data_IF_171157695891
#
_entry.id   IF_171157695891
#
_cell.length_a   1.000
_cell.length_b   1.000
_cell.length_c   1.000
_cell.angle_alpha   90.00
_cell.angle_beta   90.00
_cell.angle_gamma   90.00
#
_symmetry.space_group_name_H-M   'P 1'
#
loop_
_entity.id
_entity.type
_entity.pdbx_description
1 polymer ?
#
# COMPACT_ATOMS: atom_id res chain seq x y z
N UNK A 1 38.13 16.30 7.36
CA UNK A 1 37.65 15.82 6.12
C UNK A 1 35.84 15.35 5.93
N UNK A 2 34.68 16.13 5.69
CA UNK A 2 33.15 15.66 6.25
C UNK A 2 33.40 14.77 4.99
N UNK A 3 33.12 13.30 5.28
CA UNK A 3 33.27 11.96 4.31
C UNK A 3 31.73 12.86 3.37
N UNK A 4 31.87 12.68 1.76
CA UNK A 4 31.01 12.85 1.18
C UNK A 4 30.09 11.75 0.83
N UNK A 5 29.06 12.58 1.57
CA UNK A 5 28.04 11.28 1.21
C UNK A 5 27.28 10.52 0.05
N UNK A 6 26.88 9.41 -0.01
CA UNK A 6 26.92 8.93 -0.94
C UNK A 6 25.49 9.81 -1.87
N UNK A 7 25.43 9.56 -3.14
CA UNK A 7 24.39 10.31 -4.17
C UNK A 7 24.47 9.54 -4.47
N UNK A 8 22.61 9.27 -5.24
CA UNK A 8 22.02 8.39 -6.27
C UNK A 8 22.46 8.66 -7.30
N UNK A 9 22.62 8.62 -8.31
CA UNK A 9 22.36 8.26 -9.84
C UNK A 9 21.25 8.18 -10.56
N UNK A 10 20.09 8.81 -11.17
CA UNK A 10 18.87 8.33 -10.92
C UNK A 10 18.67 7.78 -12.71
N UNK A 11 20.05 7.84 -13.41
CA UNK A 11 20.16 6.82 -14.51
C UNK A 11 20.47 5.75 -14.66
N UNK A 12 20.73 5.25 -13.50
CA UNK A 12 20.93 3.71 -13.21
C UNK A 12 19.94 3.15 -11.82
N UNK A 13 20.40 1.73 -12.24
CA UNK A 13 19.17 1.25 -11.39
C UNK A 13 19.21 1.04 -9.87
N UNK A 14 17.98 1.88 -9.26
CA UNK A 14 17.96 1.91 -8.17
C UNK A 14 18.38 0.89 -6.49
N UNK A 15 17.78 -0.19 -7.15
CA UNK A 15 17.46 -0.93 -5.68
C UNK A 15 18.76 -1.20 -4.87
N UNK A 16 19.65 -1.43 -5.75
CA UNK A 16 21.22 -1.44 -5.01
C UNK A 16 21.91 -0.35 -4.51
N UNK A 17 21.59 0.95 -4.78
CA UNK A 17 22.01 2.30 -4.57
C UNK A 17 21.14 2.90 -3.42
N UNK A 18 20.26 2.78 -3.45
CA UNK A 18 19.37 3.65 -2.28
C UNK A 18 20.07 2.94 -0.67
N UNK A 19 20.46 1.62 -0.33
CA UNK A 19 20.98 0.86 0.53
C UNK A 19 22.25 1.30 1.04
N UNK A 20 22.75 2.54 0.33
CA UNK A 20 24.38 3.45 0.11
C UNK A 20 24.38 4.63 1.47
N UNK A 21 22.62 5.31 0.93
CA UNK A 21 21.95 6.69 2.10
C UNK A 21 22.69 6.12 3.00
N UNK A 22 22.11 5.29 4.03
CA UNK A 22 22.61 5.09 5.40
C UNK A 22 21.57 5.94 5.54
N UNK A 23 21.81 6.99 6.57
CA UNK A 23 21.17 7.91 7.67
C UNK A 23 20.07 9.29 7.09
N UNK A 24 20.81 9.73 5.89
CA UNK A 24 20.33 10.51 4.84
C UNK A 24 18.99 9.66 3.96
N UNK A 25 18.69 8.27 3.96
CA UNK A 25 17.92 7.59 2.84
C UNK A 25 16.52 8.40 3.31
N UNK A 26 16.19 8.14 4.74
CA UNK A 26 14.70 8.65 4.91
C UNK A 26 14.19 10.28 4.48
N UNK A 27 15.08 11.08 4.61
CA UNK A 27 15.17 12.30 4.05
C UNK A 27 14.95 12.05 2.71
N UNK A 28 15.97 11.67 1.61
CA UNK A 28 16.04 11.41 0.79
C UNK A 28 14.66 10.95 -0.01
N UNK A 29 14.26 9.66 0.38
CA UNK A 29 12.98 8.93 -0.03
C UNK A 29 11.94 9.67 -0.15
N UNK A 30 11.53 10.25 0.98
CA UNK A 30 10.42 11.33 1.35
C UNK A 30 10.40 12.36 0.39
N UNK A 31 11.33 13.05 -0.68
CA UNK A 31 11.35 14.38 -1.12
C UNK A 31 10.95 13.35 -3.00
N UNK A 32 9.57 14.08 -3.22
CA UNK A 32 9.28 13.02 -4.20
C UNK A 32 9.55 13.78 -5.53
N UNK A 33 9.75 12.85 -6.51
CA UNK A 33 10.11 13.33 -8.13
C UNK A 33 8.59 13.15 -8.62
N UNK A 34 8.18 14.23 -9.29
CA UNK A 34 6.77 14.45 -9.93
C UNK A 34 6.71 14.18 -11.38
N UNK A 35 6.71 12.94 -11.87
CA UNK A 35 7.03 12.24 -13.19
C UNK A 35 6.58 10.78 -13.53
N UNK A 36 5.61 11.23 -14.31
CA UNK A 36 5.36 10.12 -15.13
C UNK A 36 5.91 8.88 -15.36
N UNK A 37 7.16 9.08 -15.59
CA UNK A 37 8.55 8.05 -15.79
C UNK A 37 8.94 7.67 -14.51
N UNK A 38 8.53 6.04 -14.32
CA UNK A 38 9.73 5.83 -13.36
C UNK A 38 11.12 5.58 -13.42
N UNK A 39 11.86 5.53 -12.43
CA UNK A 39 12.75 4.74 -12.34
C UNK A 39 13.17 3.54 -13.13
N UNK A 40 14.81 2.98 -13.11
CA UNK A 40 14.61 1.50 -13.20
C UNK A 40 15.01 0.84 -12.14
N UNK A 41 14.58 -0.10 -11.55
CA UNK A 41 14.64 -0.83 -10.27
C UNK A 41 15.94 -1.79 -10.73
N UNK A 42 15.92 -2.93 -11.72
CA UNK A 42 17.35 -3.53 -12.10
C UNK A 42 17.92 -3.17 -13.28
N UNK A 43 18.94 -3.38 -13.05
CA UNK A 43 19.80 -3.49 -14.53
C UNK A 43 19.39 -4.96 -15.37
N UNK A 44 18.95 -5.63 -14.94
CA UNK A 44 18.00 -7.11 -15.75
C UNK A 44 16.67 -6.76 -16.22
N UNK A 45 16.57 -7.06 -17.52
CA UNK A 45 15.30 -6.92 -18.03
C UNK A 45 14.19 -7.62 -17.07
N UNK A 46 14.37 -9.20 -16.99
CA UNK A 46 13.93 -9.99 -16.38
C UNK A 46 13.12 -9.73 -14.95
N UNK A 47 14.35 -8.97 -13.84
CA UNK A 47 13.93 -8.28 -12.59
C UNK A 47 13.37 -7.26 -12.96
N UNK A 48 13.19 -6.61 -13.71
CA UNK A 48 13.17 -4.92 -13.70
C UNK A 48 11.41 -5.25 -14.21
N UNK A 49 11.13 -6.28 -15.65
CA UNK A 49 9.72 -6.64 -15.80
C UNK A 49 8.73 -7.17 -14.67
N UNK A 50 9.48 -7.72 -13.36
CA UNK A 50 8.62 -8.31 -12.12
C UNK A 50 8.41 -7.58 -11.65
N UNK A 51 8.77 -6.05 -11.34
CA UNK A 51 8.60 -4.58 -10.56
C UNK A 51 7.40 -4.03 -11.17
N UNK A 52 6.93 -4.26 -12.24
CA UNK A 52 5.52 -3.35 -13.13
C UNK A 52 4.37 -3.96 -13.23
N UNK A 53 3.82 -3.67 -12.07
CA UNK A 53 2.49 -3.91 -12.41
C UNK A 53 1.47 -2.58 -12.61
N UNK A 54 0.29 -3.00 -13.23
CA UNK A 54 -0.66 -2.08 -13.99
C UNK A 54 -1.55 -2.77 -12.89
N UNK A 55 -2.59 -1.36 -12.76
CA UNK A 55 -3.67 -1.49 -11.65
C UNK A 55 -4.90 -2.27 -11.88
N UNK A 56 -4.98 -2.79 -12.77
CA UNK A 56 -6.25 -3.86 -13.44
C UNK A 56 -5.79 -5.34 -13.22
N UNK A 57 -4.27 -5.30 -13.19
CA UNK A 57 -3.70 -6.65 -12.77
C UNK A 57 -4.66 -7.19 -11.67
N UNK A 58 -4.51 -6.35 -10.58
CA UNK A 58 -5.20 -6.59 -8.86
C UNK A 58 -6.19 -7.42 -9.11
N UNK A 59 -7.42 -7.04 -9.60
CA UNK A 59 -9.15 -7.50 -10.01
C UNK A 59 -9.11 -9.06 -10.74
N UNK A 60 -7.93 -8.59 -11.34
CA UNK A 60 -7.90 -10.04 -12.54
C UNK A 60 -7.56 -10.83 -11.67
N UNK A 61 -6.25 -10.84 -11.47
CA UNK A 61 -5.63 -11.98 -10.09
C UNK A 61 -6.72 -12.15 -9.15
N UNK A 62 -7.08 -11.36 -8.49
CA UNK A 62 -7.42 -11.63 -6.91
C UNK A 62 -8.87 -11.42 -6.86
N UNK A 63 -9.57 -11.05 -7.96
CA UNK A 63 -10.92 -11.25 -7.63
C UNK A 63 -11.61 -12.82 -7.90
N UNK A 64 -11.04 -13.50 -8.87
CA UNK A 64 -11.62 -14.95 -8.62
C UNK A 64 -10.66 -16.12 -7.92
N UNK A 65 -9.71 -15.24 -6.56
CA UNK A 65 -9.28 -15.92 -5.63
C UNK A 65 -10.00 -15.39 -4.49
N UNK A 66 -10.71 -14.49 -4.54
CA UNK A 66 -12.10 -13.92 -3.27
C UNK A 66 -12.70 -14.92 -3.27
N UNK A 67 -13.56 -14.88 -4.59
CA UNK A 67 -14.62 -16.31 -5.42
C UNK A 67 -14.53 -17.26 -5.19
N UNK A 68 -13.21 -17.79 -5.31
CA UNK A 68 -12.84 -19.22 -4.94
C UNK A 68 -12.88 -18.97 -2.68
N UNK A 69 -12.48 -18.71 -2.52
CA UNK A 69 -12.39 -18.97 -1.15
C UNK A 69 -14.32 -18.34 -0.89
N UNK A 70 -14.86 -17.44 -0.89
CA UNK A 70 -15.95 -17.50 -0.85
C UNK A 70 -16.83 -18.64 -0.82
N UNK A 71 -16.29 -19.31 -1.89
CA UNK A 71 -17.44 -20.46 -1.91
C UNK A 71 -17.34 -21.52 -1.31
N UNK A 72 -16.16 -21.69 -1.16
CA UNK A 72 -15.67 -22.62 -0.09
C UNK A 72 -16.39 -22.90 1.41
N UNK A 73 -17.02 -21.58 1.80
CA UNK A 73 -17.49 -21.66 3.13
C UNK A 73 -18.79 -21.80 2.92
N UNK A 74 -19.73 -21.35 1.25
CA UNK A 74 -20.91 -21.89 1.35
C UNK A 74 -20.86 -23.15 0.91
N UNK A 75 -19.84 -23.92 0.34
CA UNK A 75 -20.06 -25.77 0.39
C UNK A 75 -19.84 -26.05 1.70
N UNK A 76 -19.37 -25.38 2.74
CA UNK A 76 -18.79 -25.65 4.18
C UNK A 76 -20.31 -25.26 5.05
N UNK A 77 -21.90 -25.62 4.22
CA UNK A 77 -23.03 -24.97 4.96
C UNK A 77 -23.29 -23.61 5.35
N UNK A 78 -22.31 -22.71 5.24
CA UNK A 78 -22.60 -21.13 5.29
C UNK A 78 -23.60 -20.94 4.60
N UNK A 79 -25.13 -19.88 5.30
CA UNK A 79 -26.08 -19.80 4.84
C UNK A 79 -25.57 -18.07 3.74
N UNK A 80 -26.18 -17.65 2.96
CA UNK A 80 -25.61 -16.58 2.22
C UNK A 80 -25.50 -15.22 3.28
N UNK A 81 -26.63 -14.79 4.18
CA UNK A 81 -26.57 -13.91 5.27
C UNK A 81 -25.36 -14.24 6.32
N UNK A 82 -24.82 -15.33 6.71
CA UNK A 82 -23.72 -15.49 7.20
C UNK A 82 -22.33 -14.96 6.59
N UNK A 83 -22.08 -15.71 5.09
CA UNK A 83 -21.45 -15.52 4.29
C UNK A 83 -21.28 -13.87 3.75
N UNK A 84 -22.62 -13.09 4.02
CA UNK A 84 -22.33 -11.58 3.37
C UNK A 84 -21.29 -10.74 4.91
N UNK A 85 -22.56 -11.67 5.98
CA UNK A 85 -21.76 -10.68 7.54
C UNK A 85 -20.31 -11.04 7.37
N UNK A 86 -19.64 -12.56 7.07
CA UNK A 86 -18.41 -12.74 7.63
C UNK A 86 -17.51 -11.99 6.10
N UNK A 87 -17.84 -11.87 4.70
CA UNK A 87 -17.01 -11.12 4.25
C UNK A 87 -16.80 -9.63 4.49
N UNK A 88 -18.14 -8.95 4.79
CA UNK A 88 -17.98 -7.50 5.59
C UNK A 88 -17.05 -7.66 6.66
N UNK A 89 -16.73 -8.29 7.23
CA UNK A 89 -16.21 -8.44 8.95
C UNK A 89 -14.70 -8.29 8.32
N UNK A 90 -14.57 -9.71 7.09
CA UNK A 90 -12.85 -9.58 6.57
C UNK A 90 -12.15 -8.22 5.81
N UNK A 91 -13.15 -7.58 5.04
CA UNK A 91 -13.07 -6.39 4.78
C UNK A 91 -12.87 -5.22 6.04
N UNK A 92 -13.89 -5.55 7.29
CA UNK A 92 -13.54 -4.54 8.54
C UNK A 92 -11.81 -4.95 8.80
N UNK A 93 -11.44 -5.82 8.54
CA UNK A 93 -10.50 -5.85 9.25
C UNK A 93 -9.39 -5.84 8.58
N UNK A 94 -9.62 -6.08 6.65
CA UNK A 94 -8.33 -5.31 6.64
C UNK A 94 -8.22 -4.15 6.56
N UNK A 95 -9.33 -3.29 6.61
CA UNK A 95 -9.10 -1.52 7.06
C UNK A 95 -8.07 -1.33 7.94
N UNK A 96 -8.21 -2.07 9.22
CA UNK A 96 -7.20 -2.02 9.99
C UNK A 96 -5.98 -2.49 9.71
N UNK A 97 -5.37 -3.38 9.13
CA UNK A 97 -4.49 -4.05 8.70
C UNK A 97 -3.74 -2.92 7.84
N UNK A 98 -4.48 -2.29 6.37
CA UNK A 98 -4.34 -1.09 5.42
C UNK A 98 -3.41 -0.23 6.85
N UNK A 99 -3.83 0.61 7.85
CA UNK A 99 -3.70 1.41 8.15
C UNK A 99 -2.08 1.01 9.35
N UNK A 100 -2.35 -0.02 9.90
CA UNK A 100 -1.32 -0.64 10.50
C UNK A 100 0.21 -0.69 9.73
N UNK A 101 0.20 -1.79 8.71
CA UNK A 101 0.74 -1.68 8.16
C UNK A 101 1.28 -0.34 7.46
N UNK A 102 0.86 0.74 6.75
CA UNK A 102 0.80 1.37 6.12
C UNK A 102 1.79 2.23 7.12
N UNK A 103 1.00 2.50 8.17
CA UNK A 103 2.10 3.21 9.52
C UNK A 103 3.02 2.67 9.96
N UNK A 104 3.14 1.16 10.41
CA UNK A 104 4.01 1.04 10.77
C UNK A 104 5.57 -0.23 9.97
N UNK A 105 4.78 -0.25 9.06
CA UNK A 105 5.75 -1.20 7.85
C UNK A 105 6.30 -0.15 6.83
N UNK A 106 5.02 0.58 6.34
CA UNK A 106 5.50 1.68 5.15
C UNK A 106 6.06 2.30 5.26
N UNK A 107 5.85 2.85 6.66
CA UNK A 107 6.81 3.83 7.26
C UNK A 107 7.70 3.68 8.28
N UNK A 108 8.14 2.50 8.28
CA UNK A 108 9.92 2.19 8.72
C UNK A 108 10.59 2.80 8.81
N UNK A 109 11.29 3.18 10.00
CA UNK A 109 12.80 3.72 10.00
C UNK A 109 13.36 3.00 10.23
N UNK A 110 14.82 3.06 8.54
CA UNK A 110 15.72 2.25 8.94
C UNK A 110 16.60 3.72 8.36
N UNK A 111 17.71 2.46 8.60
CA UNK A 111 19.40 3.33 8.20
C UNK A 111 20.37 2.34 7.56
N UNK A 112 20.15 0.79 7.72
CA UNK A 112 20.91 -0.26 7.09
C UNK A 112 20.74 -0.45 5.43
N UNK A 113 21.80 -0.20 5.15
CA UNK A 113 22.12 -0.94 3.62
C UNK A 113 20.50 -1.66 3.20
N UNK A 114 20.25 -2.90 3.81
CA UNK A 114 19.27 -3.52 3.86
C UNK A 114 17.94 -3.40 3.95
N UNK A 115 17.91 -2.73 5.12
CA UNK A 115 16.44 -2.15 5.50
C UNK A 115 16.10 -0.99 5.19
N UNK A 116 17.09 -0.29 4.53
CA UNK A 116 16.57 0.93 3.34
C UNK A 116 16.56 0.48 1.78
N UNK A 117 16.99 -0.26 1.46
CA UNK A 117 16.48 -1.38 0.39
C UNK A 117 15.32 -1.75 0.09
N UNK A 118 15.34 -2.70 1.23
CA UNK A 118 13.58 -3.05 1.67
C UNK A 118 12.50 -2.34 1.51
N UNK A 119 12.45 -1.34 2.34
CA UNK A 119 11.87 -0.14 2.82
C UNK A 119 11.62 0.54 1.70
N UNK A 120 12.47 1.12 0.18
CA UNK A 120 12.57 1.51 -1.06
C UNK A 120 11.45 0.60 -1.92
N UNK A 121 11.68 -0.84 -2.00
CA UNK A 121 10.71 -1.78 -2.70
C UNK A 121 9.04 -1.64 -2.12
N UNK A 122 9.56 -1.93 -0.90
CA UNK A 122 7.88 -1.99 -0.40
C UNK A 122 7.21 -0.66 -0.58
N UNK A 123 7.03 0.79 0.00
CA UNK A 123 6.87 1.76 -0.12
C UNK A 123 7.55 3.12 -0.33
N UNK A 124 8.99 2.85 -0.02
CA UNK A 124 9.82 4.28 -0.01
C UNK A 124 9.46 4.84 -1.75
N UNK A 125 9.89 3.84 -2.99
CA UNK A 125 9.58 4.09 -3.98
C UNK A 125 8.38 5.30 -4.25
N UNK A 126 7.07 4.47 -3.88
CA UNK A 126 6.07 5.30 -4.16
C UNK A 126 6.03 6.32 -3.61
N UNK A 127 6.70 6.51 -2.69
CA UNK A 127 6.95 8.23 -1.70
C UNK A 127 7.20 9.21 -2.63
N UNK A 128 8.85 8.41 -3.22
CA UNK A 128 9.76 9.27 -4.34
C UNK A 128 9.51 9.26 -5.54
N UNK A 129 8.42 8.59 -6.16
CA UNK A 129 7.87 8.56 -7.43
C UNK A 129 6.38 7.92 -7.53
N UNK A 130 5.44 9.26 -6.72
CA UNK A 130 4.02 9.05 -6.53
C UNK A 130 3.44 9.04 -8.07
N UNK A 131 3.83 9.49 -8.88
CA UNK A 131 3.22 8.98 -10.69
C UNK A 131 3.38 8.48 -11.05
N UNK A 132 4.90 7.27 -10.53
CA UNK A 132 4.86 5.91 -11.78
C UNK A 132 3.61 4.76 -11.18
N UNK A 133 3.04 4.81 -12.30
CA UNK A 133 1.41 4.10 -12.60
C UNK A 133 1.91 2.65 -12.18
N UNK A 134 3.42 1.95 -13.04
CA UNK A 134 3.83 0.95 -12.71
C UNK A 134 4.34 -0.09 -11.65
N UNK A 135 4.42 1.31 -10.64
CA UNK A 135 4.74 0.67 -9.60
C UNK A 135 3.67 1.31 -7.76
N UNK A 136 2.81 1.65 -8.33
CA UNK A 136 2.26 2.01 -6.99
C UNK A 136 1.37 0.78 -6.38
N UNK A 137 0.54 0.34 -7.24
CA UNK A 137 0.00 -1.15 -6.70
C UNK A 137 1.20 -2.27 -6.38
N UNK A 138 0.61 -3.22 -5.12
CA UNK A 138 1.50 -4.33 -5.02
C UNK A 138 1.51 -5.62 -5.69
N UNK A 139 2.87 -6.00 -6.19
CA UNK A 139 2.88 -6.89 -7.39
C UNK A 139 2.49 -8.00 -7.08
N UNK A 140 1.50 -9.29 -7.53
CA UNK A 140 1.10 -10.04 -7.23
C UNK A 140 1.40 -11.06 -7.08
N UNK A 141 2.97 -11.43 -7.37
CA UNK A 141 4.22 -12.17 -6.81
C UNK A 141 3.95 -11.94 -5.51
N UNK A 142 4.32 -11.09 -5.02
CA UNK A 142 4.37 -10.63 -3.25
C UNK A 142 3.31 -10.59 -2.76
N UNK A 143 2.28 -10.23 -3.41
CA UNK A 143 1.02 -10.61 -2.33
C UNK A 143 0.34 -11.63 -2.51
N UNK A 144 0.94 -12.70 -3.55
CA UNK A 144 0.65 -14.46 -3.42
C UNK A 144 1.86 -14.62 -1.77
N UNK A 145 2.63 -14.44 -1.82
CA UNK A 145 3.63 -14.88 -0.88
C UNK A 145 2.81 -13.97 0.62
N UNK A 146 2.66 -12.85 0.85
CA UNK A 146 1.90 -12.48 1.78
C UNK A 146 0.48 -13.23 2.29
N UNK A 147 -0.40 -13.56 1.39
CA UNK A 147 -1.51 -14.50 1.72
C UNK A 147 -1.15 -15.81 2.32
N UNK A 148 -0.01 -16.31 2.32
CA UNK A 148 0.23 -17.28 3.26
C UNK A 148 -0.23 -17.31 4.50
N UNK A 149 0.69 -16.43 5.54
CA UNK A 149 0.48 -15.87 6.63
C UNK A 149 -0.20 -15.45 6.75
N UNK A 150 -1.18 -14.55 6.02
CA UNK A 150 -2.76 -13.76 6.60
C UNK A 150 -3.52 -15.10 6.52
N UNK A 151 -3.62 -16.22 5.48
CA UNK A 151 -4.84 -17.21 5.42
C UNK A 151 -4.62 -18.15 6.36
N UNK A 152 -2.98 -17.95 7.26
CA UNK A 152 -2.71 -18.98 8.38
C UNK A 152 -3.42 -18.16 9.51
N UNK A 153 -2.83 -16.86 9.57
CA UNK A 153 -3.74 -16.31 10.94
C UNK A 153 -5.27 -16.24 10.85
N UNK A 154 -5.91 -15.95 9.91
CA UNK A 154 -7.64 -16.14 9.67
C UNK A 154 -7.87 -17.64 10.41
N UNK A 155 -6.99 -18.74 9.78
CA UNK A 155 -7.51 -20.03 10.40
C UNK A 155 -7.15 -20.03 11.67
N UNK A 156 -6.16 -19.55 12.69
CA UNK A 156 -5.88 -19.64 13.88
C UNK A 156 -7.18 -18.91 14.80
N UNK A 157 -7.79 -18.33 14.19
CA UNK A 157 -9.24 -17.28 15.03
C UNK A 157 -10.47 -17.35 14.72
N UNK A 158 -10.52 -18.47 13.48
CA UNK A 158 -11.99 -18.96 13.13
C UNK A 158 -12.35 -20.22 13.16
N UNK A 159 -13.15 -20.65 12.58
CA UNK A 159 -13.46 -22.06 12.72
C UNK A 159 -13.06 -22.33 10.87
N UNK A 160 -12.80 -23.60 10.31
CA UNK A 160 -12.43 -24.24 9.38
C UNK A 160 -13.50 -24.08 8.31
N UNK A 161 -14.60 -23.82 8.56
CA UNK A 161 -15.65 -23.33 7.59
C UNK A 161 -15.88 -21.78 7.43
N UNK A 162 -15.21 -20.63 8.21
CA UNK A 162 -15.43 -19.70 8.28
C UNK A 162 -14.17 -18.94 7.75
N UNK A 163 -13.06 -19.23 8.07
CA UNK A 163 -11.38 -18.89 7.87
C UNK A 163 -11.51 -18.49 6.11
N UNK A 164 -11.86 -19.33 5.12
CA UNK A 164 -12.26 -19.01 3.77
C UNK A 164 -12.89 -17.90 3.68
N UNK A 165 -14.14 -17.83 3.66
CA UNK A 165 -14.72 -16.13 3.31
C UNK A 165 -14.40 -15.33 4.20
N UNK A 166 -13.70 -15.50 5.45
CA UNK A 166 -13.24 -14.30 5.96
C UNK A 166 -12.01 -13.73 5.51
N UNK A 167 -10.73 -14.65 5.49
CA UNK A 167 -9.74 -14.25 4.47
C UNK A 167 -10.20 -13.88 3.03
N UNK A 168 -11.18 -14.31 2.34
CA UNK A 168 -11.65 -14.03 1.21
C UNK A 168 -12.61 -12.09 1.21
N UNK A 169 -12.98 -12.02 2.22
CA UNK A 169 -13.34 -10.22 2.50
C UNK A 169 -12.06 -9.80 2.98
N UNK A 170 -11.32 -10.62 3.60
CA UNK A 170 -10.16 -9.83 4.02
C UNK A 170 -9.11 -8.90 2.08
N UNK A 171 -9.03 -10.17 1.33
CA UNK A 171 -8.20 -9.77 0.26
C UNK A 171 -9.32 -9.10 -0.23
N UNK A 172 -10.46 -9.20 -0.76
CA UNK A 172 -11.35 -8.15 -1.03
C UNK A 172 -11.19 -6.54 -0.82
N UNK A 173 -11.23 -6.08 0.56
CA UNK A 173 -10.62 -5.58 0.89
C UNK A 173 -9.48 -4.47 0.40
N UNK A 174 -8.66 -5.51 0.56
CA UNK A 174 -7.04 -5.33 -0.36
C UNK A 174 -7.16 -5.05 -1.61
N UNK A 175 -8.28 -5.64 -2.57
CA UNK A 175 -8.50 -5.20 -3.87
C UNK A 175 -9.11 -3.82 -3.93
N UNK A 176 -9.74 -3.39 -2.91
CA UNK A 176 -10.49 -2.12 -3.21
C UNK A 176 -9.31 -1.27 -2.41
N UNK A 177 -8.38 -1.40 -1.43
CA UNK A 177 -7.64 -0.29 -1.10
C UNK A 177 -6.64 -0.30 -2.30
N UNK A 178 -5.93 -1.34 -2.99
CA UNK A 178 -4.97 -1.18 -4.10
C UNK A 178 -5.10 -0.05 -5.25
N UNK A 179 -6.85 -0.78 -5.62
CA UNK A 179 -7.16 -0.24 -6.85
C UNK A 179 -7.97 1.76 -6.46
N UNK A 180 -8.23 1.90 -5.50
CA UNK A 180 -8.73 2.99 -4.39
C UNK A 180 -6.99 3.67 -4.51
N UNK A 181 -6.39 2.92 -4.21
CA UNK A 181 -5.10 4.10 -3.62
C UNK A 181 -4.28 4.21 -5.28
N UNK A 182 -4.35 3.56 -6.32
CA UNK A 182 -4.36 3.76 -7.64
C UNK A 182 -5.50 5.70 -8.06
N UNK A 183 -6.25 5.22 -7.97
CA UNK A 183 -7.38 5.99 -8.07
C UNK A 183 -7.12 7.35 -7.76
N UNK A 184 -6.43 7.09 -6.33
CA UNK A 184 -6.12 8.85 -5.61
C UNK A 184 -5.10 9.29 -6.43
N UNK A 185 -3.85 8.70 -7.19
CA UNK A 185 -2.66 9.60 -7.26
C UNK A 185 -3.36 9.69 -9.14
N UNK A 186 -4.07 8.86 -9.90
CA UNK A 186 -4.04 8.76 -11.50
C UNK A 186 -5.40 9.55 -11.61
N UNK A 187 -6.80 9.16 -11.36
CA UNK A 187 -8.05 9.63 -11.05
C UNK A 187 -8.25 10.91 -11.49
N UNK A 188 -9.56 11.16 -11.67
CA UNK A 188 -10.18 12.76 -11.75
C UNK A 188 -11.23 12.80 -10.56
N UNK A 189 -11.19 12.50 -9.90
CA UNK A 189 -12.79 12.39 -9.16
C UNK A 189 -13.72 13.51 -9.09
N UNK A 190 -14.70 12.93 -9.56
CA UNK A 190 -15.61 14.27 -9.37
C UNK A 190 -16.77 14.82 -7.96
N UNK A 191 -16.88 13.34 -7.34
CA UNK A 191 -17.64 13.18 -6.26
C UNK A 191 -16.79 13.73 -5.42
N UNK A 192 -17.74 13.94 -3.76
CA UNK A 192 -17.16 14.83 -2.78
C UNK A 192 -15.89 13.90 -1.92
N UNK A 193 -16.69 12.78 -2.20
CA UNK A 193 -16.05 11.79 -0.90
C UNK A 193 -14.61 11.49 -1.00
N UNK A 194 -14.49 10.61 -2.74
CA UNK A 194 -13.54 10.14 -3.32
C UNK A 194 -12.52 11.64 -3.55
N UNK A 195 -12.72 12.95 -3.80
CA UNK A 195 -12.04 14.32 -3.87
C UNK A 195 -11.42 14.63 -2.54
N UNK A 196 -12.15 14.22 -1.35
CA UNK A 196 -11.81 14.15 0.19
C UNK A 196 -10.84 13.45 0.29
N UNK A 197 -10.56 12.08 -0.14
CA UNK A 197 -9.67 10.98 0.20
C UNK A 197 -8.41 11.42 -0.90
N UNK A 198 -8.50 12.10 -2.10
CA UNK A 198 -7.86 12.26 -2.96
C UNK A 198 -6.74 13.37 -1.96
N UNK A 199 -7.19 14.41 -1.93
CA UNK A 199 -6.79 16.02 -1.02
C UNK A 199 -5.87 15.20 0.24
N UNK A 200 -6.90 14.24 1.01
CA UNK A 200 -6.04 13.93 2.07
C UNK A 200 -4.79 12.80 1.93
N UNK A 201 -4.99 12.15 1.15
CA UNK A 201 -4.09 11.30 0.49
C UNK A 201 -2.92 11.53 0.14
N UNK A 202 -2.89 12.74 -1.10
CA UNK A 202 -1.81 14.08 -1.30
C UNK A 202 -1.28 14.89 -0.39
N UNK A 203 -2.02 15.30 0.29
CA UNK A 203 -1.04 15.90 1.90
C UNK A 203 -0.50 15.13 2.22
N UNK A 204 -0.88 13.68 2.75
CA UNK A 204 0.15 12.51 3.26
C UNK A 204 1.36 12.12 2.27
N UNK A 205 1.40 12.41 1.18
CA UNK A 205 2.52 12.62 -0.06
C UNK A 205 3.19 13.79 0.38
N UNK A 206 2.52 15.10 -0.06
CA UNK A 206 3.67 16.27 -0.60
C UNK A 206 3.61 17.28 1.02
N UNK A 207 3.28 16.96 2.32
CA UNK A 207 3.27 17.88 3.57
C UNK A 207 3.25 17.35 4.26
N UNK A 208 2.43 16.08 5.14
CA UNK A 208 2.55 15.58 6.26
C UNK A 208 3.00 14.17 6.30
N UNK A 209 3.74 13.36 5.73
CA UNK A 209 3.72 11.88 5.82
C UNK A 209 3.81 11.11 7.29
N UNK A 210 4.02 11.70 8.69
CA UNK A 210 3.94 10.98 9.71
C UNK A 210 1.82 10.50 9.77
N UNK A 211 1.37 11.55 9.03
CA UNK A 211 -0.05 11.48 9.37
C UNK A 211 -0.83 10.80 8.04
N UNK A 212 -2.05 10.65 7.87
CA UNK A 212 -2.77 10.23 6.83
C UNK A 212 -2.41 9.00 6.50
N UNK A 213 -2.67 7.52 7.26
CA UNK A 213 -1.81 6.65 7.06
C UNK A 213 -2.97 5.39 6.48
N UNK A 214 -4.49 5.54 6.49
CA UNK A 214 -5.47 5.66 5.85
C UNK A 214 -5.76 5.46 4.46
N UNK A 215 -6.07 5.20 3.47
CA UNK A 215 -6.32 4.86 2.00
C UNK A 215 -7.71 4.90 1.82
N UNK A 216 -8.46 3.79 2.30
CA UNK A 216 -9.82 3.92 2.00
C UNK A 216 -10.70 4.27 2.45
N UNK A 217 -10.27 4.78 3.94
CA UNK A 217 -10.82 6.16 4.55
C UNK A 217 -9.67 6.61 5.75
N UNK A 218 -10.38 7.56 6.00
CA UNK A 218 -9.97 8.45 7.88
C UNK A 218 -10.07 7.77 9.00
N UNK A 219 -11.14 6.35 8.99
CA UNK A 219 -11.21 6.25 9.98
C UNK A 219 -10.57 5.83 11.64
N UNK A 220 -9.03 4.87 11.07
CA UNK A 220 -8.45 4.65 11.89
C UNK A 220 -7.51 6.09 12.35
N UNK A 221 -7.12 6.61 11.41
CA UNK A 221 -6.61 8.05 11.59
C UNK A 221 -7.28 8.92 12.76
N UNK A 222 -8.44 8.87 12.86
CA UNK A 222 -9.36 9.59 13.70
C UNK A 222 -9.14 8.65 15.20
N UNK A 223 -9.35 7.51 15.04
CA UNK A 223 -9.73 6.77 16.53
C UNK A 223 -7.81 6.38 16.96
N UNK A 224 -6.73 6.97 15.95
CA UNK A 224 -5.47 6.04 16.51
C UNK A 224 -4.71 8.08 16.86
N UNK A 225 -5.48 9.06 16.49
CA UNK A 225 -4.93 10.44 16.12
C UNK A 225 -3.87 10.89 15.38
N UNK A 226 -4.22 10.18 13.97
CA UNK A 226 -2.98 10.30 12.99
C UNK A 226 -3.64 11.14 11.76
N UNK A 227 -4.70 11.95 12.50
CA UNK A 227 -5.58 12.64 10.96
C UNK A 227 -4.68 13.84 10.89
N UNK A 228 -4.39 14.01 9.82
CA UNK A 228 -3.34 15.48 9.72
C UNK A 228 -4.82 16.89 10.10
N UNK A 229 -3.59 17.63 10.47
CA UNK A 229 -4.65 18.78 10.75
C UNK A 229 -4.68 19.50 9.49
N UNK A 230 -6.06 20.27 9.34
CA UNK A 230 -6.29 21.31 7.94
C UNK A 230 -5.62 22.30 8.70
N UNK A 231 -4.33 22.97 8.06
CA UNK A 231 -4.01 24.83 8.43
C UNK A 231 -5.07 25.53 8.46
N UNK A 232 -5.50 25.98 9.20
CA UNK A 232 -6.40 27.35 8.91
C UNK A 232 -6.03 28.02 7.88
N UNK A 233 -6.46 28.31 6.59
CA UNK A 233 -6.17 29.61 5.81
C UNK A 233 -5.59 30.57 6.96
N UNK A 234 -4.51 30.95 6.34
CA UNK A 234 -3.65 32.10 6.96
C UNK A 234 -4.86 33.74 6.38
N UNK A 235 -5.11 33.72 7.68
CA UNK A 235 -6.19 35.52 7.21
C UNK A 235 -4.75 36.10 7.05
N UNK A 236 -4.84 36.60 5.71
CA UNK A 236 -4.06 37.56 5.29
C UNK A 236 -4.25 38.69 6.16
N UNK A 237 -3.34 39.40 6.99
CA UNK A 237 -3.61 40.44 7.59
C UNK A 237 -4.29 41.85 6.73
#
# INVERSE_FOLDING_TARGET
MVAQGFTVDLNKPLVFQVGHLGESYQEWVHQPIVSKEGPRFFGSDFWEFLTRTEWWVIPIVWLPVVCWFVSKSIVMGHTLPQIALTVVTGIGVWTLLEYTLHRFLFHIKTKSYWGNTIHYLLHGCHHKHPMDGLRLVFPPAATAVLCLPFYNFFKLISTPSTAPALFGGGLLGYVMYDVTHYYLHHGQPTSEVPKNLKKYHLNHHFRIQNKGFGITSSLWDKVFGTLPTSMPAEKSR
#
